data_IF_609491224384
#
_entry.id   IF_609491224384
#
_cell.length_a   1.000
_cell.length_b   1.000
_cell.length_c   1.000
_cell.angle_alpha   90.00
_cell.angle_beta   90.00
_cell.angle_gamma   90.00
#
_symmetry.space_group_name_H-M   'P 1'
#
loop_
_entity.id
_entity.type
_entity.pdbx_description
1 polymer ?
#
# COMPACT_ATOMS: atom_id res chain seq x y z
N UNK A 1 -15.66 -6.63 -2.93
CA UNK A 1 -15.75 -6.81 -1.46
C UNK A 1 -16.15 -5.51 -0.70
N UNK A 2 -15.44 -4.52 -1.24
CA UNK A 2 -16.14 -3.26 -0.43
C UNK A 2 -17.48 -2.87 -0.79
N UNK A 3 -17.89 -3.25 -2.51
CA UNK A 3 -19.33 -2.90 -3.01
C UNK A 3 -20.28 -3.60 -1.69
N UNK A 4 -19.85 -5.09 -1.39
CA UNK A 4 -20.57 -5.86 -1.00
C UNK A 4 -20.72 -6.04 0.76
N UNK A 5 -19.76 -5.30 1.10
CA UNK A 5 -19.70 -4.63 2.28
C UNK A 5 -21.05 -3.77 2.62
N UNK A 6 -20.58 -2.57 1.72
CA UNK A 6 -21.15 -1.35 1.78
C UNK A 6 -22.96 -1.93 1.56
N UNK A 7 -23.35 -2.92 0.27
CA UNK A 7 -24.60 -3.38 0.23
C UNK A 7 -25.00 -4.18 1.49
N UNK A 8 -24.40 -5.00 2.31
CA UNK A 8 -24.75 -6.12 3.59
C UNK A 8 -24.92 -4.94 4.60
N UNK A 9 -23.77 -3.48 5.05
CA UNK A 9 -23.91 -2.90 6.13
C UNK A 9 -24.78 -1.93 6.31
N UNK A 10 -24.99 -1.12 5.01
CA UNK A 10 -26.34 0.00 4.72
C UNK A 10 -27.62 -0.73 4.16
N UNK A 11 -27.39 -1.05 3.04
CA UNK A 11 -28.53 -1.79 2.21
C UNK A 11 -29.57 -2.89 3.14
N UNK A 12 -28.58 -3.92 3.32
CA UNK A 12 -29.77 -4.42 3.98
C UNK A 12 -30.72 -3.97 5.83
N UNK A 13 -29.56 -3.58 6.40
CA UNK A 13 -30.62 -2.56 7.63
C UNK A 13 -31.64 -1.75 7.03
N UNK A 14 -31.40 -1.27 5.86
CA UNK A 14 -32.62 0.04 4.80
C UNK A 14 -33.92 -0.67 4.67
N UNK A 15 -33.95 -1.70 4.30
CA UNK A 15 -34.75 -2.84 3.65
C UNK A 15 -35.22 -3.47 4.75
N UNK A 16 -34.91 -3.72 6.09
CA UNK A 16 -34.96 -4.12 7.01
C UNK A 16 -36.04 -3.50 7.85
N UNK A 17 -35.89 -2.04 7.87
CA UNK A 17 -36.73 -1.47 8.89
C UNK A 17 -37.77 -0.81 8.03
N UNK A 18 -37.67 -0.69 6.30
CA UNK A 18 -38.49 -0.50 5.29
C UNK A 18 -39.61 -1.25 6.10
N UNK A 19 -39.41 -2.78 5.85
CA UNK A 19 -40.42 -3.87 5.97
C UNK A 19 -41.40 -3.79 7.32
N UNK A 20 -40.11 -3.58 8.33
CA UNK A 20 -40.92 -3.62 9.65
C UNK A 20 -41.84 -2.79 9.93
N UNK A 21 -41.62 -1.07 9.27
CA UNK A 21 -42.36 -0.08 9.45
C UNK A 21 -43.75 -0.54 8.47
N UNK A 22 -43.32 -0.98 7.40
CA UNK A 22 -44.69 -1.19 6.69
C UNK A 22 -45.50 -2.77 7.10
N UNK A 23 -45.27 -3.60 7.79
CA UNK A 23 -45.70 -4.58 8.89
C UNK A 23 -46.78 -3.56 10.12
N UNK A 24 -45.90 -2.75 10.50
CA UNK A 24 -46.80 -1.91 12.02
C UNK A 24 -46.29 -2.91 13.04
N UNK A 25 -45.61 -4.14 12.95
CA UNK A 25 -45.78 -4.82 14.25
C UNK A 25 -44.39 -4.74 15.03
N UNK A 26 -44.94 -3.99 16.24
CA UNK A 26 -43.24 -4.17 17.66
C UNK A 26 -42.36 -5.80 17.60
N UNK A 27 -43.17 -6.89 17.04
CA UNK A 27 -41.79 -8.08 17.64
C UNK A 27 -41.13 -7.48 16.09
N UNK A 28 -41.63 -7.38 15.11
CA UNK A 28 -40.50 -7.13 13.56
C UNK A 28 -39.82 -6.15 13.27
N UNK A 29 -39.95 -4.86 14.69
CA UNK A 29 -39.39 -3.79 14.54
C UNK A 29 -38.48 -4.14 15.36
N UNK A 30 -38.30 -5.19 16.65
CA UNK A 30 -37.06 -5.51 17.42
C UNK A 30 -36.19 -7.05 16.90
N UNK A 31 -36.92 -7.21 15.94
CA UNK A 31 -36.16 -8.30 14.69
C UNK A 31 -35.28 -7.73 13.80
N UNK A 32 -35.98 -6.33 13.73
CA UNK A 32 -35.15 -5.82 12.03
C UNK A 32 -34.08 -4.95 12.75
N UNK A 33 -34.16 -4.42 14.13
CA UNK A 33 -33.06 -3.95 14.98
C UNK A 33 -32.15 -4.66 14.95
N UNK A 34 -32.43 -5.93 15.30
CA UNK A 34 -31.09 -6.97 15.72
C UNK A 34 -29.76 -7.37 14.40
N UNK A 35 -31.24 -7.85 13.56
CA UNK A 35 -30.62 -8.24 12.20
C UNK A 35 -29.91 -7.30 11.74
N UNK A 36 -30.48 -5.68 11.92
CA UNK A 36 -29.69 -4.83 11.00
C UNK A 36 -28.32 -4.65 11.71
N UNK A 37 -28.42 -4.67 13.34
CA UNK A 37 -27.21 -4.74 14.13
C UNK A 37 -26.16 -5.62 13.68
N UNK A 38 -26.30 -6.64 13.69
CA UNK A 38 -25.25 -7.54 12.66
C UNK A 38 -25.15 -7.45 11.78
N UNK A 39 -25.85 -6.72 10.59
CA UNK A 39 -25.58 -6.44 9.57
C UNK A 39 -24.42 -5.15 9.34
N UNK A 40 -24.75 -4.32 9.89
CA UNK A 40 -23.94 -3.20 10.31
C UNK A 40 -22.45 -3.49 10.42
N UNK A 41 -22.57 -4.47 11.68
CA UNK A 41 -21.36 -5.47 12.38
C UNK A 41 -20.38 -6.12 11.01
N UNK A 42 -21.46 -7.28 10.58
CA UNK A 42 -20.32 -7.55 9.52
C UNK A 42 -20.17 -7.38 8.14
N UNK A 43 -20.98 -5.50 7.93
CA UNK A 43 -20.87 -4.92 6.68
C UNK A 43 -19.48 -4.25 7.03
N UNK A 44 -19.38 -3.81 8.19
CA UNK A 44 -17.44 -2.99 8.49
C UNK A 44 -16.50 -4.38 8.55
N UNK A 45 -16.68 -5.49 9.13
CA UNK A 45 -16.05 -6.52 8.71
C UNK A 45 -15.53 -6.49 7.19
N UNK A 46 -16.18 -6.63 6.66
CA UNK A 46 -15.94 -6.85 5.23
C UNK A 46 -15.53 -5.83 4.73
N UNK A 47 -15.91 -4.56 5.03
CA UNK A 47 -15.14 -3.67 4.67
C UNK A 47 -13.46 -3.53 5.25
N UNK A 48 -13.05 -3.93 6.22
CA UNK A 48 -12.27 -3.74 6.44
C UNK A 48 -11.02 -5.02 6.31
N UNK A 49 -11.69 -6.24 5.80
CA UNK A 49 -10.97 -7.29 5.18
C UNK A 49 -10.41 -7.01 4.02
N UNK A 50 -11.41 -5.98 2.89
CA UNK A 50 -11.43 -5.45 1.68
C UNK A 50 -10.17 -4.42 1.33
N UNK A 51 -9.91 -4.10 2.69
CA UNK A 51 -8.43 -3.41 2.57
C UNK A 51 -6.77 -4.12 2.66
N UNK A 52 -7.34 -5.45 2.97
CA UNK A 52 -6.12 -6.06 3.41
C UNK A 52 -5.12 -6.47 2.08
N UNK A 53 -5.61 -6.53 0.70
CA UNK A 53 -5.54 -6.81 -0.65
C UNK A 53 -4.35 -5.10 -0.85
N UNK A 54 -4.77 -3.76 -0.55
CA UNK A 54 -4.46 -2.64 -1.39
C UNK A 54 -3.37 -2.93 -0.10
N UNK A 55 -2.86 -3.59 1.07
CA UNK A 55 -2.27 -3.17 1.71
C UNK A 55 -0.78 -4.17 1.32
N UNK A 56 -1.01 -5.22 0.77
CA UNK A 56 0.00 -6.06 0.49
C UNK A 56 0.57 -5.53 -1.13
N UNK A 57 -0.07 -5.04 -2.04
CA UNK A 57 0.23 -4.43 -3.22
C UNK A 57 0.92 -2.79 -2.85
N UNK A 58 0.95 -2.24 -1.93
CA UNK A 58 2.15 -1.52 -1.36
C UNK A 58 3.37 -1.79 -0.72
N UNK A 59 2.82 -2.96 -0.50
CA UNK A 59 4.06 -3.77 0.47
C UNK A 59 5.01 -4.53 -0.67
N UNK A 60 4.04 -5.24 -1.64
CA UNK A 60 5.07 -5.31 -3.05
C UNK A 60 5.52 -4.38 -3.78
N UNK A 61 5.12 -2.66 -3.82
CA UNK A 61 5.82 -2.04 -4.32
C UNK A 61 6.55 -1.47 -3.33
N UNK A 62 6.57 -0.86 -2.66
CA UNK A 62 7.79 -0.68 -1.41
C UNK A 62 9.30 -1.75 -1.62
N UNK A 63 8.74 -2.97 -1.80
CA UNK A 63 10.08 -3.78 -1.65
C UNK A 63 10.76 -4.10 -3.75
N UNK A 64 9.72 -3.52 -4.63
CA UNK A 64 10.52 -3.14 -5.67
C UNK A 64 11.05 -2.13 -5.50
N UNK A 65 10.77 -1.21 -5.12
CA UNK A 65 11.26 0.34 -5.35
C UNK A 65 12.62 0.12 -4.19
N UNK A 66 12.76 -0.55 -2.84
CA UNK A 66 13.92 -1.02 -2.20
C UNK A 66 14.61 -1.52 -2.72
N UNK A 67 14.38 -2.88 -4.10
CA UNK A 67 15.45 -3.54 -5.00
C UNK A 67 16.18 -2.30 -5.63
N UNK A 68 15.45 -1.44 -6.57
CA UNK A 68 15.85 -0.21 -7.34
C UNK A 68 16.75 0.01 -6.28
N UNK A 69 16.54 0.79 -5.62
CA UNK A 69 17.92 1.72 -4.60
C UNK A 69 18.88 0.77 -4.26
N UNK A 70 18.76 -0.61 -4.03
CA UNK A 70 20.05 -1.13 -3.81
C UNK A 70 20.66 -1.36 -4.97
N UNK A 71 20.28 -1.63 -6.30
CA UNK A 71 20.67 -1.34 -7.56
C UNK A 71 21.24 -0.36 -7.71
N UNK A 72 20.58 0.73 -7.91
CA UNK A 72 21.08 2.51 -7.86
C UNK A 72 22.66 2.76 -6.64
N UNK A 73 22.70 1.99 -5.83
CA UNK A 73 23.49 2.38 -4.38
C UNK A 73 24.60 1.52 -5.06
N UNK A 74 24.09 0.29 -5.62
CA UNK A 74 25.73 -0.71 -6.17
C UNK A 74 26.28 0.10 -7.51
N UNK A 75 25.43 0.46 -8.25
CA UNK A 75 25.73 1.45 -9.46
C UNK A 75 26.82 2.66 -8.87
N UNK A 76 26.03 3.47 -8.20
CA UNK A 76 27.14 4.85 -7.49
C UNK A 76 28.55 3.91 -6.99
N UNK A 77 28.23 3.18 -6.08
CA UNK A 77 30.06 2.39 -5.98
C UNK A 77 30.27 2.40 -7.09
N UNK A 78 29.86 1.68 -7.89
CA UNK A 78 30.62 1.20 -8.78
C UNK A 78 31.42 2.69 -9.80
N UNK A 79 30.67 3.98 -10.01
CA UNK A 79 31.07 5.15 -10.38
C UNK A 79 31.94 5.60 -9.38
N UNK A 80 31.64 5.57 -8.39
CA UNK A 80 32.36 5.90 -7.44
C UNK A 80 34.00 5.46 -7.72
N UNK A 81 34.48 4.04 -7.51
CA UNK A 81 35.41 3.54 -8.27
C UNK A 81 36.00 3.83 -9.06
N UNK A 82 35.35 3.66 -9.94
CA UNK A 82 35.94 4.34 -11.55
C UNK A 82 36.01 5.84 -11.46
N UNK A 83 36.11 6.45 -10.71
CA UNK A 83 36.25 7.95 -10.62
C UNK A 83 37.57 7.90 -9.68
N UNK A 84 37.90 7.22 -8.96
CA UNK A 84 39.06 7.21 -8.30
C UNK A 84 39.81 6.56 -9.16
N UNK A 85 40.03 5.52 -9.99
CA UNK A 85 40.80 5.07 -10.88
C UNK A 85 41.34 6.29 -12.03
N UNK A 86 40.28 7.04 -12.67
CA UNK A 86 40.68 8.28 -13.30
C UNK A 86 41.59 9.17 -12.80
N UNK A 87 41.05 9.13 -11.06
CA UNK A 87 42.11 10.48 -10.49
C UNK A 87 43.59 9.62 -10.30
N UNK A 88 43.54 8.75 -10.21
CA UNK A 88 45.11 7.67 -10.04
C UNK A 88 45.69 8.06 -11.03
N UNK A 89 45.01 7.80 -12.77
CA UNK A 89 45.53 7.73 -13.97
C UNK A 89 45.95 9.92 -14.21
N UNK A 90 45.14 10.34 -13.90
CA UNK A 90 45.44 12.06 -13.40
C UNK A 90 46.54 12.29 -13.02
N UNK A 91 46.60 11.71 -11.86
CA UNK A 91 47.83 11.85 -10.68
C UNK A 91 49.11 11.21 -11.47
N UNK A 92 49.10 10.58 -12.04
CA UNK A 92 50.61 9.80 -12.97
C UNK A 92 50.61 10.33 -14.16
N UNK A 93 49.91 11.42 -14.80
CA UNK A 93 50.24 12.01 -16.15
C UNK A 93 50.94 13.35 -15.71
N UNK A 94 50.34 13.99 -14.56
CA UNK A 94 50.85 15.31 -13.90
C UNK A 94 52.22 14.54 -13.08
N UNK A 95 52.42 13.27 -12.60
CA UNK A 95 53.86 13.06 -11.71
C UNK A 95 55.07 13.02 -12.98
N UNK A 96 54.42 12.78 -14.11
CA UNK A 96 55.45 12.73 -15.25
C UNK A 96 55.34 13.83 -15.97
N UNK A 97 54.20 14.47 -16.03
CA UNK A 97 54.54 16.24 -16.71
C UNK A 97 55.85 16.81 -16.22
N UNK A 98 55.83 16.81 -14.63
CA UNK A 98 56.53 17.57 -13.63
C UNK A 98 57.85 16.92 -13.86
N UNK A 99 58.24 15.75 -14.46
CA UNK A 99 59.32 15.05 -14.73
C UNK A 99 60.01 15.95 -15.37
N UNK A 100 59.20 15.72 -16.92
CA UNK A 100 59.82 16.53 -18.13
C UNK A 100 60.28 17.70 -18.01
N UNK A 101 59.54 18.39 -17.03
CA UNK A 101 59.76 20.08 -16.91
C UNK A 101 61.08 19.97 -15.76
N UNK A 102 61.32 19.38 -15.11
CA UNK A 102 62.79 19.35 -14.55
C UNK A 102 63.92 19.11 -15.66
#
# INVERSE_FOLDING_TARGET
MLISGLVVGAGVPIALFYMAFKIGSWPFLLAATILGALAIFWGAVMAIVAFVPVLDSVDEQVNALNRQLNTYRAFIRALLEELDDVNAILKDIRDELKKVSE
#
